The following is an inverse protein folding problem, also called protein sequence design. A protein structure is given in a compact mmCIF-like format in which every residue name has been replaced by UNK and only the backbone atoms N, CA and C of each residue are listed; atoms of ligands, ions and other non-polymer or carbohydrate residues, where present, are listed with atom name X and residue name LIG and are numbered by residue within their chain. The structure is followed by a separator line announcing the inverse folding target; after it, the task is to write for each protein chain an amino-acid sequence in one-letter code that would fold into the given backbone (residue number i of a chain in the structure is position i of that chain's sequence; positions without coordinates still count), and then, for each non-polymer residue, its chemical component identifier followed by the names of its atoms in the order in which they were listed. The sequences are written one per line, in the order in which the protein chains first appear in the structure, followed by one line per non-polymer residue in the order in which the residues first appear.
data_IF_391341037940
#
_entry.id   IF_391341037940
#
_cell.length_a   1.000
_cell.length_b   1.000
_cell.length_c   1.000
_cell.angle_alpha   90.00
_cell.angle_beta   90.00
_cell.angle_gamma   90.00
#
_symmetry.space_group_name_H-M   'P 1'
#
loop_
_entity.id
_entity.type
_entity.pdbx_description
1 polymer ?
#
# COMPACT_ATOMS: atom_id res chain seq x y z
N UNK A 1 -7.63 9.26 12.99
CA UNK A 1 -7.64 9.78 11.74
C UNK A 1 -7.41 11.46 11.61
N UNK A 2 -6.58 12.34 11.78
CA UNK A 2 -6.41 13.95 11.82
C UNK A 2 -6.50 14.89 10.82
N UNK A 3 -7.34 15.36 10.31
CA UNK A 3 -6.86 16.31 9.45
C UNK A 3 -5.54 17.31 9.44
N UNK A 4 -5.06 17.26 9.15
CA UNK A 4 -3.68 17.88 8.93
C UNK A 4 -3.14 19.60 8.84
N UNK A 5 -4.48 19.92 7.79
CA UNK A 5 -4.25 20.84 6.90
C UNK A 5 -5.20 22.07 7.46
N UNK A 6 -5.89 22.23 8.15
CA UNK A 6 -6.78 23.35 8.33
C UNK A 6 -6.84 23.42 10.76
N UNK A 7 -5.98 24.47 10.77
CA UNK A 7 -5.72 24.70 12.23
C UNK A 7 -7.00 24.81 13.33
N UNK A 8 -8.24 24.82 12.42
CA UNK A 8 -9.64 24.91 12.65
C UNK A 8 -10.03 23.33 12.65
N UNK A 9 -9.59 22.81 12.21
CA UNK A 9 -9.84 21.36 12.46
C UNK A 9 -9.12 19.69 13.09
N UNK A 10 -7.58 20.54 13.07
CA UNK A 10 -6.47 19.97 13.68
C UNK A 10 -7.22 18.81 15.31
N UNK A 11 -6.86 17.59 15.00
CA UNK A 11 -7.69 16.72 16.40
C UNK A 11 -9.06 16.02 16.12
N UNK A 12 -9.65 16.67 15.34
CA UNK A 12 -10.92 16.40 14.62
C UNK A 12 -10.88 14.91 13.63
N UNK A 13 -11.66 14.07 14.75
CA UNK A 13 -11.84 12.45 13.40
C UNK A 13 -12.41 12.67 12.81
N UNK A 14 -11.97 12.21 11.47
CA UNK A 14 -12.75 12.07 10.28
C UNK A 14 -14.39 11.37 10.27
N UNK A 15 -14.78 10.59 11.24
CA UNK A 15 -16.40 10.60 11.12
C UNK A 15 -16.78 11.42 11.61
N UNK A 16 -16.30 12.16 11.94
CA UNK A 16 -17.55 13.41 13.13
C UNK A 16 -17.59 14.48 11.94
N UNK A 17 -16.29 14.54 11.29
CA UNK A 17 -15.95 15.85 10.66
C UNK A 17 -17.09 16.53 9.71
N UNK A 18 -17.83 15.73 9.28
CA UNK A 18 -18.74 16.18 8.16
C UNK A 18 -20.25 16.85 9.17
N UNK A 19 -19.87 16.28 10.32
CA UNK A 19 -21.26 17.32 11.40
C UNK A 19 -20.56 18.73 11.62
N UNK A 20 -19.39 18.86 11.96
CA UNK A 20 -19.00 19.84 12.87
C UNK A 20 -18.45 20.96 11.42
N UNK A 21 -18.18 20.77 10.62
CA UNK A 21 -18.08 21.36 8.76
C UNK A 21 -19.62 21.73 8.46
N UNK A 22 -20.67 20.59 8.47
CA UNK A 22 -22.07 21.29 8.44
C UNK A 22 -22.33 22.40 9.66
N UNK A 23 -22.13 22.32 10.74
CA UNK A 23 -22.79 23.60 11.79
C UNK A 23 -21.60 24.90 11.36
N UNK A 24 -20.42 24.60 11.11
CA UNK A 24 -19.80 25.79 10.58
C UNK A 24 -20.00 26.13 9.21
N UNK A 25 -20.21 25.90 8.01
CA UNK A 25 -20.70 26.33 7.10
C UNK A 25 -22.34 27.17 7.18
N UNK A 26 -23.37 26.58 7.95
CA UNK A 26 -24.37 26.96 8.52
C UNK A 26 -24.54 28.21 9.09
N UNK A 27 -23.40 28.48 10.04
CA UNK A 27 -23.10 29.65 11.16
C UNK A 27 -22.63 30.63 9.66
N UNK A 28 -22.42 31.01 8.43
CA UNK A 28 -21.98 31.41 7.30
C UNK A 28 -22.67 31.73 6.32
N UNK A 29 -23.85 31.27 6.51
CA UNK A 29 -25.11 30.78 5.23
C UNK A 29 -24.74 30.78 4.09
N UNK A 30 -23.53 29.94 3.95
CA UNK A 30 -22.99 29.55 2.89
C UNK A 30 -23.51 28.47 1.81
N UNK A 31 -24.65 27.88 2.74
CA UNK A 31 -24.95 26.26 2.33
C UNK A 31 -26.43 26.42 1.19
N UNK A 32 -26.25 25.94 -0.22
CA UNK A 32 -27.06 26.34 -1.05
C UNK A 32 -28.21 25.36 -0.55
N UNK A 33 -27.91 23.78 -0.88
CA UNK A 33 -29.10 22.73 -0.64
C UNK A 33 -28.58 21.27 0.35
N UNK A 34 -29.02 20.79 1.30
CA UNK A 34 -28.48 19.67 2.10
C UNK A 34 -29.85 18.55 1.73
N UNK A 35 -28.80 17.64 1.07
CA UNK A 35 -29.91 16.15 1.30
C UNK A 35 -29.06 15.09 1.79
N UNK A 36 -29.87 14.09 2.18
CA UNK A 36 -29.36 12.91 2.36
C UNK A 36 -29.45 11.77 0.98
N UNK A 37 -28.26 11.32 0.52
CA UNK A 37 -28.25 10.40 -0.83
C UNK A 37 -27.99 9.05 -0.01
N UNK A 38 -28.70 8.27 -0.60
CA UNK A 38 -28.18 6.49 -0.44
C UNK A 38 -27.30 6.32 -1.74
N UNK A 39 -26.08 5.73 -1.48
CA UNK A 39 -25.09 5.23 -2.35
C UNK A 39 -24.55 3.82 -1.94
N UNK A 40 -23.31 3.08 -2.67
CA UNK A 40 -22.57 2.03 -2.43
C UNK A 40 -21.50 3.04 -1.84
N UNK A 41 -21.01 2.59 -0.43
CA UNK A 41 -19.65 3.23 0.33
C UNK A 41 -18.67 1.88 0.27
N UNK A 42 -17.45 2.50 0.15
CA UNK A 42 -16.42 1.18 -0.40
C UNK A 42 -16.25 0.85 1.32
N UNK A 43 -15.82 -0.73 2.07
CA UNK A 43 -15.87 -1.54 3.03
C UNK A 43 -14.25 -1.76 2.59
N UNK A 44 -13.88 -2.46 4.03
CA UNK A 44 -12.75 -3.27 4.03
C UNK A 44 -13.37 -4.51 4.18
N UNK A 45 -13.01 -5.52 2.93
CA UNK A 45 -13.21 -6.53 2.71
C UNK A 45 -13.05 -7.42 3.88
N UNK A 46 -11.86 -7.38 4.76
CA UNK A 46 -11.71 -7.75 5.90
C UNK A 46 -12.38 -7.42 7.22
N UNK A 47 -12.07 -6.51 7.34
CA UNK A 47 -12.72 -5.87 8.82
C UNK A 47 -14.28 -5.27 8.51
N UNK A 48 -14.73 -4.90 7.66
CA UNK A 48 -15.91 -4.63 7.28
C UNK A 48 -16.15 -3.00 7.69
N UNK A 49 -14.51 -2.30 8.00
CA UNK A 49 -15.32 -0.90 8.15
C UNK A 49 -14.56 -0.09 7.06
N UNK A 50 -15.09 1.16 6.85
CA UNK A 50 -15.27 1.97 5.62
C UNK A 50 -13.86 2.88 5.30
N UNK A 51 -13.39 2.69 4.05
CA UNK A 51 -12.27 2.79 3.72
C UNK A 51 -12.18 4.45 2.94
N UNK A 52 -10.91 4.95 3.48
CA UNK A 52 -10.97 6.49 2.82
C UNK A 52 -9.56 6.65 1.96
N UNK A 53 -9.72 7.13 1.03
CA UNK A 53 -8.20 7.68 0.19
C UNK A 53 -7.61 8.35 0.66
N UNK A 54 -6.07 8.20 1.20
CA UNK A 54 -4.93 9.14 1.65
C UNK A 54 -3.73 8.68 0.96
N UNK A 55 -2.86 9.70 0.69
CA UNK A 55 -1.92 9.63 -0.17
C UNK A 55 -0.93 9.41 0.93
N UNK A 56 -0.26 7.92 0.40
CA UNK A 56 0.99 7.75 1.24
C UNK A 56 2.08 6.90 0.78
N UNK A 57 2.99 7.06 1.35
CA UNK A 57 4.48 6.55 0.15
C UNK A 57 4.43 4.81 0.26
N UNK A 58 4.36 4.44 -0.87
CA UNK A 58 3.91 3.09 -1.39
C UNK A 58 5.13 2.53 -2.39
N UNK A 59 5.17 1.17 -2.02
CA UNK A 59 6.05 0.48 -3.58
C UNK A 59 5.06 0.05 -4.29
N UNK A 60 5.30 0.54 -5.72
CA UNK A 60 4.55 -0.24 -7.00
C UNK A 60 5.36 -0.73 -8.11
N UNK A 61 4.85 -1.82 -8.45
CA UNK A 61 5.38 -3.11 -9.34
C UNK A 61 4.70 -2.14 -10.90
N UNK A 62 5.33 -2.15 -11.60
CA UNK A 62 4.88 -1.35 -12.77
C UNK A 62 4.52 -2.53 -13.99
N UNK A 63 3.33 -3.21 -14.33
CA UNK A 63 3.14 -3.68 -15.39
C UNK A 63 3.96 -3.80 -16.83
N UNK A 64 3.52 -2.04 -16.90
CA UNK A 64 4.06 -1.76 -18.57
C UNK A 64 5.64 -1.92 -18.58
N UNK A 65 6.55 -2.20 -17.76
CA UNK A 65 7.90 -2.44 -17.69
C UNK A 65 8.19 -3.59 -18.78
N UNK A 66 9.15 -3.35 -19.72
CA UNK A 66 9.45 -4.03 -20.53
C UNK A 66 10.70 -5.03 -19.86
N UNK A 67 10.61 -6.19 -19.92
CA UNK A 67 11.52 -7.27 -19.57
C UNK A 67 11.80 -7.89 -20.44
N UNK A 68 13.67 -7.89 -20.97
CA UNK A 68 14.33 -8.78 -22.40
C UNK A 68 13.22 -8.79 -23.86
N UNK A 69 13.01 -6.87 -23.74
CA UNK A 69 12.35 -6.69 -24.81
C UNK A 69 11.01 -6.55 -25.25
N UNK A 70 10.56 -7.37 -24.14
CA UNK A 70 8.74 -7.68 -23.73
C UNK A 70 7.91 -7.16 -22.78
N UNK A 71 7.35 -6.59 -23.53
CA UNK A 71 5.98 -6.23 -22.04
C UNK A 71 5.79 -7.40 -21.09
N UNK A 72 5.76 -7.07 -19.73
CA UNK A 72 5.27 -8.32 -18.79
C UNK A 72 3.79 -8.40 -18.81
N UNK A 73 3.12 -7.45 -19.24
CA UNK A 73 1.54 -7.55 -19.64
C UNK A 73 0.74 -8.11 -20.92
N UNK A 74 1.75 -8.16 -21.87
CA UNK A 74 2.02 -8.72 -23.10
C UNK A 74 1.97 -10.48 -22.64
N UNK A 75 3.31 -10.74 -22.06
CA UNK A 75 3.59 -12.05 -21.39
C UNK A 75 2.43 -12.58 -20.83
N UNK A 76 2.08 -12.49 -19.62
CA UNK A 76 0.84 -12.55 -18.75
C UNK A 76 -0.61 -13.24 -19.70
N UNK A 77 -0.91 -12.04 -20.77
CA UNK A 77 -1.43 -12.14 -21.85
C UNK A 77 -1.74 -13.30 -22.76
N UNK A 78 -0.21 -13.58 -23.07
CA UNK A 78 -0.29 -15.15 -23.86
C UNK A 78 -0.11 -16.35 -22.70
N UNK A 79 0.48 -16.15 -21.63
CA UNK A 79 0.38 -17.21 -21.15
C UNK A 79 -1.25 -18.12 -20.22
N UNK A 80 -2.14 -16.58 -20.11
CA UNK A 80 -3.25 -16.95 -19.73
C UNK A 80 -4.46 -18.00 -21.01
N UNK A 81 -3.61 -17.39 -22.28
CA UNK A 81 -4.29 -18.24 -22.93
C UNK A 81 -4.07 -20.33 -23.16
N UNK A 82 -3.23 -20.61 -22.40
CA UNK A 82 -2.66 -21.48 -22.14
C UNK A 82 -2.88 -22.27 -21.28
N UNK A 83 -3.84 -21.29 -20.65
CA UNK A 83 -4.39 -22.22 -19.18
C UNK A 83 -6.21 -22.62 -19.32
N UNK A 84 -6.54 -23.39 -19.39
CA UNK A 84 -7.77 -23.82 -19.47
C UNK A 84 -8.68 -23.35 -18.02
N UNK A 85 -9.66 -22.76 -18.32
CA UNK A 85 -10.90 -22.04 -17.65
C UNK A 85 -11.81 -22.61 -17.16
N UNK A 86 -12.76 -23.01 -15.99
CA UNK A 86 -14.15 -23.50 -16.25
C UNK A 86 -14.79 -22.62 -15.48
N UNK A 87 -15.69 -21.94 -15.54
CA UNK A 87 -16.20 -21.75 -16.81
C UNK A 87 -15.50 -20.63 -17.65
N UNK A 88 -15.40 -20.84 -19.22
CA UNK A 88 -14.68 -20.49 -19.73
C UNK A 88 -14.72 -18.90 -19.97
N UNK A 89 -15.88 -18.39 -19.57
CA UNK A 89 -15.83 -16.83 -19.31
C UNK A 89 -15.12 -15.64 -18.28
N UNK A 90 -14.56 -16.95 -17.72
CA UNK A 90 -13.56 -16.05 -16.72
C UNK A 90 -12.38 -15.93 -17.18
N UNK A 91 -11.58 -16.73 -18.05
CA UNK A 91 -10.70 -15.81 -19.15
C UNK A 91 -10.61 -14.56 -19.76
N UNK A 92 -11.91 -14.34 -20.07
CA UNK A 92 -12.12 -12.54 -20.57
C UNK A 92 -12.18 -11.82 -19.52
N UNK A 93 -12.64 -12.07 -18.51
CA UNK A 93 -12.44 -11.53 -17.31
C UNK A 93 -10.89 -11.08 -16.87
N UNK A 94 -10.38 -12.24 -16.56
CA UNK A 94 -9.18 -12.21 -16.30
C UNK A 94 -7.89 -11.51 -16.73
N UNK A 95 -7.98 -11.98 -18.56
CA UNK A 95 -7.39 -10.74 -19.23
C UNK A 95 -7.61 -9.26 -19.49
N UNK A 96 -8.92 -8.92 -19.60
CA UNK A 96 -9.75 -7.69 -18.97
C UNK A 96 -9.14 -7.09 -17.81
N UNK A 97 -8.58 -8.05 -16.84
CA UNK A 97 -8.18 -7.44 -15.42
C UNK A 97 -6.80 -6.48 -15.46
N UNK A 98 -6.15 -8.10 -16.17
CA UNK A 98 -4.37 -7.37 -16.54
C UNK A 98 -4.39 -6.36 -17.51
N UNK A 99 -5.23 -6.25 -18.27
CA UNK A 99 -5.43 -5.31 -19.49
C UNK A 99 -6.12 -4.13 -18.99
N UNK A 100 -6.30 -3.37 -18.33
CA UNK A 100 -6.62 -2.45 -17.53
C UNK A 100 -5.87 -2.09 -16.29
N UNK A 101 -5.07 -3.11 -16.01
CA UNK A 101 -4.16 -2.97 -14.79
C UNK A 101 -2.66 -2.35 -15.04
N UNK A 102 -2.09 -0.94 -14.97
CA UNK A 102 -1.28 -0.28 -15.04
C UNK A 102 -0.10 -0.43 -13.69
N UNK A 103 -0.52 -0.19 -13.04
CA UNK A 103 0.69 -0.70 -11.50
C UNK A 103 0.51 -1.75 -10.73
N UNK A 104 0.79 -2.83 -9.56
CA UNK A 104 0.30 -3.03 -8.60
C UNK A 104 1.09 -2.44 -7.21
N UNK A 105 0.37 -2.35 -6.15
CA UNK A 105 1.07 -1.89 -5.21
C UNK A 105 1.49 -2.95 -4.20
N UNK A 106 2.60 -3.78 -3.91
CA UNK A 106 3.14 -4.45 -3.38
C UNK A 106 3.53 -4.06 -2.07
N UNK A 107 4.05 -2.71 -1.35
CA UNK A 107 4.17 -2.67 -0.26
C UNK A 107 2.66 -2.48 0.79
N UNK A 108 2.77 -3.37 1.82
CA UNK A 108 1.71 -3.35 2.79
C UNK A 108 2.29 -3.07 4.07
N UNK A 109 1.81 -2.19 4.96
CA UNK A 109 1.97 -1.82 6.69
C UNK A 109 1.67 -2.75 7.48
N UNK A 110 2.20 -3.44 7.53
CA UNK A 110 1.74 -5.24 8.25
C UNK A 110 2.95 -5.53 8.99
N UNK A 111 2.94 -5.80 10.56
CA UNK A 111 3.73 -6.70 11.10
C UNK A 111 3.75 -8.09 10.63
N UNK A 112 2.72 -8.77 10.38
CA UNK A 112 2.93 -9.96 9.86
C UNK A 112 3.26 -9.77 8.12
N UNK A 113 4.02 -10.59 7.66
CA UNK A 113 4.73 -10.39 6.30
C UNK A 113 6.00 -10.73 5.66
N UNK A 114 6.33 -11.37 4.48
CA UNK A 114 7.64 -10.50 4.29
C UNK A 114 8.36 -9.60 3.80
N UNK A 115 9.30 -9.24 4.44
CA UNK A 115 9.92 -7.56 5.00
C UNK A 115 10.63 -7.56 3.68
N UNK A 116 9.97 -6.29 2.66
CA UNK A 116 10.75 -5.64 1.82
C UNK A 116 11.43 -5.30 1.73
N UNK A 117 13.04 -6.12 1.33
CA UNK A 117 14.53 -5.34 1.29
C UNK A 117 14.73 -4.22 0.00
N UNK A 118 14.73 -3.40 0.93
CA UNK A 118 14.73 -1.95 0.17
C UNK A 118 15.64 -1.13 0.92
N UNK A 119 16.64 -0.63 -0.35
CA UNK A 119 18.03 0.33 0.47
C UNK A 119 17.61 1.82 0.78
N UNK A 120 16.95 2.06 1.49
CA UNK A 120 16.68 3.67 2.33
C UNK A 120 17.81 4.93 1.84
N UNK A 121 18.49 4.28 1.54
CA UNK A 121 19.62 5.61 1.01
C UNK A 121 19.74 5.96 -0.62
N UNK A 122 19.49 4.93 -0.99
CA UNK A 122 19.22 4.64 -2.69
C UNK A 122 17.72 4.76 -3.28
N UNK A 123 16.89 4.61 -2.19
CA UNK A 123 15.49 4.24 -2.63
C UNK A 123 15.07 3.10 -4.21
N UNK A 124 16.33 2.49 -3.72
CA UNK A 124 16.58 1.29 -4.49
C UNK A 124 16.49 -0.19 -4.00
N UNK A 125 15.93 -0.98 -5.22
CA UNK A 125 16.04 -2.82 -4.55
C UNK A 125 18.20 -3.16 -4.52
N UNK A 126 18.08 -4.14 -3.49
CA UNK A 126 19.51 -4.36 -3.48
C UNK A 126 19.65 -5.07 -4.98
N UNK A 127 20.89 -4.74 -5.73
CA UNK A 127 21.25 -5.36 -6.57
C UNK A 127 21.67 -6.82 -7.14
N UNK A 128 22.21 -7.69 -6.02
CA UNK A 128 22.37 -9.32 -5.82
C UNK A 128 20.90 -9.24 -4.66
N UNK A 129 20.38 -9.50 -5.23
CA UNK A 129 19.16 -10.22 -4.18
C UNK A 129 18.98 -11.99 -4.91
N UNK A 130 19.68 -12.22 -5.65
CA UNK A 130 20.04 -13.59 -6.04
C UNK A 130 21.22 -14.02 -4.79
N UNK A 131 21.42 -14.72 -3.99
CA UNK A 131 21.31 -16.52 -4.39
C UNK A 131 20.45 -17.25 -3.16
N UNK A 132 19.74 -16.89 -2.18
CA UNK A 132 18.86 -17.62 -1.64
C UNK A 132 17.99 -16.45 -0.52
N UNK A 133 16.89 -16.50 -1.19
CA UNK A 133 16.02 -15.19 0.26
C UNK A 133 16.08 -15.46 1.67
N UNK A 134 16.87 -16.94 2.12
CA UNK A 134 17.12 -16.94 3.67
C UNK A 134 18.42 -16.26 4.12
N UNK A 135 19.73 -16.42 3.13
CA UNK A 135 20.70 -15.48 3.47
C UNK A 135 21.08 -14.19 3.28
N UNK A 136 19.70 -13.38 2.63
CA UNK A 136 19.81 -11.76 2.89
C UNK A 136 18.86 -11.64 4.50
N UNK A 137 17.89 -12.20 5.06
CA UNK A 137 17.18 -12.90 6.45
C UNK A 137 18.32 -13.12 7.16
N UNK A 138 19.29 -13.73 7.24
CA UNK A 138 20.25 -13.97 8.37
C UNK A 138 20.98 -13.25 8.19
N UNK A 139 21.91 -12.70 6.77
CA UNK A 139 22.77 -11.37 7.34
C UNK A 139 21.95 -10.29 7.85
N UNK A 140 20.60 -10.28 7.48
CA UNK A 140 20.26 -8.74 8.35
C UNK A 140 19.94 -9.07 9.58
N UNK A 141 18.90 -10.19 9.96
CA UNK A 141 19.38 -10.69 11.66
C UNK A 141 20.89 -10.50 11.99
N UNK A 142 22.00 -11.50 11.41
CA UNK A 142 23.21 -11.08 12.31
C UNK A 142 23.55 -9.49 12.59
N UNK A 143 23.29 -8.51 11.53
CA UNK A 143 23.30 -7.44 11.72
C UNK A 143 22.45 -6.24 12.72
N UNK A 144 21.73 -6.84 12.55
CA UNK A 144 20.56 -6.72 14.31
C UNK A 144 20.94 -7.18 15.22
N UNK A 145 20.92 -8.67 15.15
CA UNK A 145 22.10 -8.52 16.03
C UNK A 145 23.10 -8.35 16.70
N UNK A 146 24.24 -8.09 16.08
CA UNK A 146 25.50 -7.02 16.18
C UNK A 146 25.43 -6.08 17.01
N UNK A 147 24.20 -5.27 16.22
CA UNK A 147 23.92 -3.46 16.81
C UNK A 147 23.31 -3.62 18.57
N UNK A 148 22.28 -4.76 18.58
CA UNK A 148 22.26 -4.40 19.31
C UNK A 148 23.34 -5.29 20.62
N UNK A 149 23.91 -5.99 20.89
CA UNK A 149 25.40 -6.30 21.56
C UNK A 149 26.40 -5.37 21.84
N UNK A 150 26.28 -4.42 20.66
CA UNK A 150 26.87 -3.65 20.78
C UNK A 150 26.59 -2.32 21.68
N UNK A 151 25.37 -2.29 21.76
CA UNK A 151 24.48 -1.49 22.31
C UNK A 151 24.43 -1.79 23.76
N UNK A 152 24.19 -3.13 24.10
CA UNK A 152 24.38 -3.99 25.32
C UNK A 152 25.69 -3.23 26.12
N UNK A 153 26.90 -3.56 25.28
CA UNK A 153 28.21 -3.66 25.52
C UNK A 153 28.89 -2.03 26.13
N UNK A 154 28.13 -0.85 25.05
CA UNK A 154 28.14 0.36 25.09
C UNK A 154 27.49 0.86 26.96
N UNK A 155 26.27 0.17 27.13
CA UNK A 155 25.63 0.68 28.48
C UNK A 155 26.00 -0.44 29.30
N UNK A 156 27.21 -0.90 29.52
CA UNK A 156 27.78 -1.53 30.36
C UNK A 156 29.15 -1.13 30.91
N UNK A 157 29.51 -0.32 29.64
CA UNK A 157 30.58 0.50 29.76
C UNK A 157 30.25 2.16 30.59
N UNK A 158 29.18 1.77 30.51
CA UNK A 158 28.12 3.93 30.87
C UNK A 158 28.09 3.38 32.90
N UNK A 159 28.19 2.48 33.29
CA UNK A 159 27.90 2.03 35.13
C UNK A 159 29.04 1.70 35.20
#
# INVERSE_FOLDING_TARGET
YIIINLKLFEKVNLFYFSKILYKFLKKRNIIFNIEKIIHNFMFCWRHKKPIFYYLSKQIFLNLNFFYRKKNIKNILLSLIKKINFFPKFLLKNLSNMIYNRSNWCISRQRYWGIPITLNKKTNSFYKNISKNFSSHIFFYLKKIIKKNKNKDLNSKKKK
#
